data_IF_185294723604
#
_entry.id   IF_185294723604
#
_cell.length_a   1.000
_cell.length_b   1.000
_cell.length_c   1.000
_cell.angle_alpha   90.00
_cell.angle_beta   90.00
_cell.angle_gamma   90.00
#
_symmetry.space_group_name_H-M   'P 1'
#
loop_
_entity.id
_entity.type
_entity.pdbx_description
1 polymer ?
#
# COMPACT_ATOMS: atom_id res chain seq x y z
N UNK A 1 -27.23 -4.45 -13.45
CA UNK A 1 -26.18 -4.02 -12.79
C UNK A 1 -26.14 -2.01 -13.26
N UNK A 2 -25.90 -1.48 -12.34
CA UNK A 2 -25.73 -0.07 -11.97
C UNK A 2 -24.31 0.35 -13.13
N UNK A 3 -23.87 0.41 -13.73
CA UNK A 3 -22.48 1.09 -14.03
C UNK A 3 -22.27 2.53 -13.67
N UNK A 4 -21.52 2.21 -12.66
CA UNK A 4 -20.95 3.58 -11.75
C UNK A 4 -20.15 3.84 -12.97
N UNK A 5 -20.17 5.09 -12.93
CA UNK A 5 -19.84 6.41 -14.20
C UNK A 5 -19.06 7.66 -13.31
N UNK A 6 -18.03 8.03 -13.76
CA UNK A 6 -17.38 9.08 -13.11
C UNK A 6 -17.88 10.44 -14.03
N UNK A 7 -18.65 11.29 -13.01
CA UNK A 7 -19.06 12.57 -13.48
C UNK A 7 -17.75 13.53 -14.01
N UNK A 8 -17.80 14.27 -15.00
CA UNK A 8 -17.22 15.38 -15.74
C UNK A 8 -17.47 16.62 -15.05
N UNK A 9 -18.75 16.62 -14.54
CA UNK A 9 -19.02 18.41 -13.99
C UNK A 9 -19.17 18.33 -12.50
N UNK A 10 -18.19 17.09 -12.18
CA UNK A 10 -18.22 17.08 -10.50
C UNK A 10 -16.86 17.88 -10.11
N UNK A 11 -17.03 18.64 -9.26
CA UNK A 11 -15.66 19.43 -8.58
C UNK A 11 -14.78 17.99 -8.28
N UNK A 12 -14.87 16.94 -8.19
CA UNK A 12 -14.17 16.00 -8.24
C UNK A 12 -13.43 15.84 -9.24
N UNK A 13 -11.64 15.92 -9.65
CA UNK A 13 -11.33 15.70 -11.14
C UNK A 13 -11.38 13.93 -11.17
N UNK A 14 -11.24 13.76 -12.47
CA UNK A 14 -12.12 12.69 -12.82
C UNK A 14 -11.14 11.51 -12.38
N UNK A 15 -9.84 11.88 -12.05
CA UNK A 15 -8.69 10.50 -11.92
C UNK A 15 -9.12 10.14 -10.52
N UNK A 16 -9.35 11.23 -9.98
CA UNK A 16 -9.54 10.88 -8.48
C UNK A 16 -10.91 9.98 -8.37
N UNK A 17 -12.09 10.46 -8.76
CA UNK A 17 -13.06 9.40 -9.05
C UNK A 17 -12.90 8.13 -9.47
N UNK A 18 -12.11 7.88 -10.42
CA UNK A 18 -11.79 6.71 -10.74
C UNK A 18 -11.00 5.58 -10.05
N UNK A 19 -10.01 6.32 -9.23
CA UNK A 19 -9.55 5.78 -8.10
C UNK A 19 -10.28 5.45 -6.54
N UNK A 20 -11.36 6.41 -6.21
CA UNK A 20 -12.33 6.17 -5.52
C UNK A 20 -12.90 5.01 -5.31
N UNK A 21 -13.31 5.00 -6.92
CA UNK A 21 -14.44 3.85 -7.43
C UNK A 21 -13.82 2.32 -7.15
N UNK A 22 -12.60 2.47 -7.56
CA UNK A 22 -11.57 1.45 -7.47
C UNK A 22 -10.89 0.98 -6.62
N UNK A 23 -11.22 2.02 -5.11
CA UNK A 23 -10.63 1.63 -3.64
C UNK A 23 -11.86 0.86 -3.44
N UNK A 24 -12.77 1.13 -3.56
CA UNK A 24 -14.46 0.94 -3.03
C UNK A 24 -14.75 -0.54 -3.30
N UNK A 25 -14.10 -0.88 -4.44
CA UNK A 25 -14.31 -2.32 -4.70
C UNK A 25 -13.13 -3.22 -3.90
N UNK A 26 -11.90 -2.38 -3.64
CA UNK A 26 -11.08 -3.09 -3.05
C UNK A 26 -11.25 -3.20 -1.56
N UNK A 27 -12.09 -2.08 -0.77
CA UNK A 27 -12.13 -2.11 0.60
C UNK A 27 -13.63 -2.83 0.56
N UNK A 28 -14.38 -2.71 -0.73
CA UNK A 28 -15.73 -3.55 -0.21
C UNK A 28 -15.52 -5.32 -0.57
N UNK A 29 -14.05 -5.72 -1.08
CA UNK A 29 -13.67 -7.32 -1.19
C UNK A 29 -14.16 -7.64 -2.88
N UNK A 30 -14.52 -6.60 -3.60
CA UNK A 30 -15.13 -6.71 -4.90
C UNK A 30 -13.59 -7.37 -5.85
N UNK A 31 -12.64 -6.86 -4.95
CA UNK A 31 -10.79 -6.80 -5.72
C UNK A 31 -10.31 -7.60 -4.61
N UNK A 32 -10.27 -8.54 -4.69
CA UNK A 32 -8.96 -9.04 -3.55
C UNK A 32 -7.79 -9.10 -3.52
N UNK A 33 -7.06 -9.23 -2.56
CA UNK A 33 -5.43 -9.07 -1.85
C UNK A 33 -5.13 -9.95 -3.60
N UNK A 34 -3.88 -9.67 -4.30
CA UNK A 34 -3.37 -10.57 -5.46
C UNK A 34 -4.25 -10.53 -6.84
N UNK A 35 -5.62 -10.05 -7.13
CA UNK A 35 -6.19 -9.71 -7.75
C UNK A 35 -5.69 -9.15 -8.94
N UNK A 36 -5.39 -9.43 -10.39
CA UNK A 36 -5.53 -8.28 -11.36
C UNK A 36 -6.49 -7.57 -11.91
N UNK A 37 -5.78 -6.12 -11.41
CA UNK A 37 -6.45 -5.25 -12.11
C UNK A 37 -6.95 -5.43 -13.62
N UNK A 38 -8.13 -4.84 -14.62
CA UNK A 38 -7.98 -4.89 -15.90
C UNK A 38 -6.85 -3.42 -16.46
N UNK A 39 -6.97 -4.01 -17.78
CA UNK A 39 -5.92 -3.12 -18.06
C UNK A 39 -6.26 -1.68 -18.56
N UNK A 40 -5.25 -0.39 -18.95
CA UNK A 40 -5.63 0.99 -18.68
C UNK A 40 -6.64 1.28 -20.17
N UNK A 41 -7.06 0.05 -20.84
CA UNK A 41 -7.59 0.65 -21.94
C UNK A 41 -9.14 -0.05 -21.33
N UNK A 42 -9.18 -0.84 -21.20
CA UNK A 42 -10.66 -1.30 -20.42
C UNK A 42 -10.94 -0.91 -19.46
N UNK A 43 -10.88 -0.44 -18.47
CA UNK A 43 -10.83 0.60 -17.54
C UNK A 43 -11.22 1.84 -17.98
N UNK A 44 -10.78 2.57 -18.40
CA UNK A 44 -10.93 3.93 -19.74
C UNK A 44 -12.37 3.59 -20.08
N UNK A 45 -12.54 2.63 -20.89
CA UNK A 45 -13.95 2.18 -21.35
C UNK A 45 -14.78 2.11 -20.39
N UNK A 46 -14.52 1.15 -19.27
CA UNK A 46 -15.43 0.82 -18.50
C UNK A 46 -16.04 2.15 -17.58
N UNK A 47 -15.03 2.97 -17.16
CA UNK A 47 -15.45 4.60 -16.55
C UNK A 47 -15.37 5.46 -17.80
N UNK A 48 -15.88 5.43 -19.11
CA UNK A 48 -16.03 6.90 -19.71
C UNK A 48 -14.54 7.69 -19.93
N UNK A 49 -13.69 7.16 -19.51
CA UNK A 49 -12.42 8.42 -19.45
C UNK A 49 -11.51 7.85 -20.75
N UNK A 50 -10.39 8.92 -20.15
CA UNK A 50 -8.98 8.78 -20.95
C UNK A 50 -7.82 7.66 -20.27
N UNK A 51 -7.18 7.07 -20.83
CA UNK A 51 -6.14 6.37 -20.93
C UNK A 51 -5.00 7.15 -19.56
N UNK A 52 -5.07 8.07 -19.87
CA UNK A 52 -4.22 8.96 -18.94
C UNK A 52 -4.70 9.76 -17.41
N UNK A 53 -6.18 9.81 -17.52
CA UNK A 53 -7.29 9.40 -16.30
C UNK A 53 -6.94 8.43 -15.58
N UNK A 54 -6.84 6.87 -16.54
CA UNK A 54 -6.73 5.79 -15.57
C UNK A 54 -5.19 5.53 -15.06
N UNK A 55 -4.08 6.42 -15.80
CA UNK A 55 -3.14 5.76 -15.14
C UNK A 55 -2.69 6.71 -14.35
N UNK A 56 -3.47 8.49 -13.91
CA UNK A 56 -3.05 8.58 -12.98
C UNK A 56 -4.13 8.22 -11.64
N UNK A 57 -5.04 7.91 -11.99
CA UNK A 57 -5.84 7.01 -10.59
C UNK A 57 -4.98 5.81 -10.16
N UNK A 58 -4.64 4.59 -10.96
CA UNK A 58 -3.48 3.94 -11.13
C UNK A 58 -2.49 4.50 -9.98
N UNK A 59 -1.69 5.59 -10.48
CA UNK A 59 -0.54 6.30 -10.01
C UNK A 59 -1.07 6.46 -8.07
N UNK A 60 -2.38 6.91 -7.96
CA UNK A 60 -2.52 7.54 -6.66
C UNK A 60 -3.06 6.10 -6.21
N UNK A 61 -3.52 5.27 -6.11
CA UNK A 61 -4.24 3.93 -5.35
C UNK A 61 -2.31 3.55 -5.51
N UNK A 62 -1.48 3.22 -6.24
CA UNK A 62 0.12 2.73 -5.62
C UNK A 62 0.57 3.50 -4.51
N UNK A 63 0.31 4.85 -4.38
CA UNK A 63 0.91 5.57 -3.61
C UNK A 63 0.28 5.71 -2.50
N UNK A 64 -0.88 5.12 -2.20
CA UNK A 64 -1.89 4.65 -1.18
C UNK A 64 -1.50 3.30 -0.95
N UNK A 65 -1.15 2.90 -1.28
CA UNK A 65 -0.31 1.42 -1.07
C UNK A 65 -1.05 0.28 -1.15
N UNK A 66 -2.61 0.48 -1.78
CA UNK A 66 -3.45 -0.85 -1.81
C UNK A 66 -3.19 -1.21 -3.30
N UNK A 67 -2.12 -0.86 -4.51
CA UNK A 67 -2.02 -1.82 -5.49
C UNK A 67 -0.50 -1.45 -5.28
N UNK A 68 -0.22 -2.93 -6.16
CA UNK A 68 1.54 -3.14 -7.41
C UNK A 68 1.38 -3.16 -8.29
N UNK A 69 2.36 -2.63 -9.01
CA UNK A 69 2.17 -2.31 -10.51
C UNK A 69 3.21 -2.62 -10.78
N UNK A 70 3.78 -3.86 -12.12
CA UNK A 70 4.92 -4.44 -12.43
C UNK A 70 4.85 -3.71 -13.66
N UNK A 71 6.01 -3.43 -14.08
CA UNK A 71 6.10 -3.13 -15.42
C UNK A 71 6.02 -3.85 -16.90
N UNK A 72 5.07 -4.03 -17.45
CA UNK A 72 4.15 -4.77 -18.87
C UNK A 72 3.66 -5.85 -18.56
N UNK A 73 3.10 -6.03 -17.10
CA UNK A 73 2.38 -7.05 -16.42
C UNK A 73 1.09 -6.71 -15.72
N UNK A 74 1.24 -5.02 -15.45
CA UNK A 74 -0.33 -5.05 -15.28
C UNK A 74 -0.14 -4.23 -14.00
N UNK A 75 -1.47 -4.40 -13.23
CA UNK A 75 -1.30 -3.98 -11.65
C UNK A 75 -2.31 -4.46 -10.86
N UNK A 76 -1.81 -5.53 -9.90
CA UNK A 76 -2.57 -6.03 -8.99
C UNK A 76 -2.89 -5.70 -7.54
N UNK A 77 -4.01 -6.10 -7.10
CA UNK A 77 -4.23 -5.59 -5.50
C UNK A 77 -3.30 -5.95 -4.67
N UNK A 78 -2.41 -4.93 -3.83
CA UNK A 78 -1.52 -5.17 -2.69
C UNK A 78 -1.98 -6.76 -1.70
N UNK A 79 -1.30 -7.56 -1.68
CA UNK A 79 -1.36 -8.52 -0.40
C UNK A 79 -0.89 -7.47 0.82
N UNK A 80 -1.66 -7.42 1.49
CA UNK A 80 -0.61 -6.74 2.59
C UNK A 80 0.24 -7.86 3.40
N UNK A 81 1.05 -7.46 3.94
CA UNK A 81 2.22 -8.30 4.49
C UNK A 81 1.42 -8.85 5.68
N UNK A 82 2.31 -10.13 5.65
CA UNK A 82 2.34 -10.61 6.86
C UNK A 82 2.68 -10.17 8.34
N UNK A 83 1.96 -9.90 9.26
CA UNK A 83 2.13 -8.73 10.15
C UNK A 83 3.20 -9.47 10.90
N UNK A 84 4.70 -8.71 11.17
CA UNK A 84 5.54 -9.68 12.41
C UNK A 84 5.49 -8.90 13.63
N UNK A 85 5.05 -9.26 14.75
CA UNK A 85 5.32 -8.67 16.34
C UNK A 85 6.25 -8.59 16.73
N UNK A 86 6.95 -7.92 16.82
CA UNK A 86 8.11 -7.38 16.87
C UNK A 86 8.07 -6.75 19.12
N UNK A 87 8.82 -7.98 20.14
CA UNK A 87 9.04 -7.66 21.24
C UNK A 87 10.56 -6.96 21.45
N UNK A 88 10.28 -5.75 22.24
CA UNK A 88 11.24 -5.10 22.34
C UNK A 88 11.56 -4.91 24.14
N UNK A 89 12.87 -5.69 24.07
CA UNK A 89 13.12 -6.16 25.48
C UNK A 89 14.43 -4.70 25.79
N UNK A 90 13.80 -4.10 26.52
CA UNK A 90 14.50 -2.86 27.16
C UNK A 90 16.04 -3.16 27.33
N UNK A 91 17.36 -1.78 27.28
CA UNK A 91 17.08 -1.67 26.00
C UNK A 91 16.98 -1.77 24.84
N UNK A 92 16.39 -1.06 23.83
CA UNK A 92 15.90 -1.76 22.46
C UNK A 92 16.05 -0.18 21.68
N UNK A 93 16.90 -0.26 20.46
CA UNK A 93 16.64 1.57 19.70
C UNK A 93 15.81 0.83 18.15
N UNK A 94 15.16 1.88 18.17
CA UNK A 94 14.49 1.81 16.62
C UNK A 94 14.99 3.29 15.95
N UNK A 95 15.32 2.68 14.68
CA UNK A 95 15.43 3.89 13.97
C UNK A 95 14.99 3.76 12.79
N UNK A 96 14.47 4.13 11.61
CA UNK A 96 13.72 4.56 10.25
C UNK A 96 14.71 5.34 9.25
N UNK A 97 15.17 4.35 8.10
CA UNK A 97 15.82 5.05 6.78
C UNK A 97 15.12 4.13 5.45
N UNK A 98 15.67 4.86 4.45
CA UNK A 98 15.57 4.01 3.30
C UNK A 98 16.31 2.74 3.09
N UNK A 99 15.75 1.88 2.07
CA UNK A 99 16.19 0.68 2.73
C UNK A 99 17.60 1.14 1.59
N UNK A 100 18.88 0.26 1.31
CA UNK A 100 19.44 0.23 0.42
C UNK A 100 18.43 -0.88 -0.75
N UNK A 101 19.19 -0.70 -1.87
CA UNK A 101 19.16 -1.07 -3.38
C UNK A 101 19.51 -2.81 -3.12
N UNK A 102 20.41 -3.57 -2.20
CA UNK A 102 20.46 -5.29 -1.86
C UNK A 102 18.85 -5.31 -0.89
N UNK A 103 18.89 -4.54 0.08
CA UNK A 103 17.31 -4.86 0.99
C UNK A 103 16.29 -4.49 0.19
N UNK A 104 16.25 -3.49 -0.69
CA UNK A 104 14.86 -3.30 -1.76
C UNK A 104 14.60 -4.93 -2.18
N UNK A 105 15.32 -5.33 -2.62
CA UNK A 105 15.29 -6.71 -3.53
C UNK A 105 15.11 -7.35 -2.86
N UNK A 106 15.58 -7.68 -1.83
CA UNK A 106 16.25 -8.86 -0.61
C UNK A 106 14.75 -9.36 -0.41
N UNK A 107 14.28 -8.22 -0.07
CA UNK A 107 12.73 -8.14 0.93
C UNK A 107 11.13 -7.78 0.71
N UNK A 108 11.59 -7.28 -1.40
CA UNK A 108 10.49 -7.52 -1.91
C UNK A 108 9.89 -6.02 -1.55
N UNK A 109 10.66 -5.02 -1.35
CA UNK A 109 9.98 -3.46 -0.91
C UNK A 109 9.43 -2.77 -2.56
N UNK A 110 8.33 -2.36 -2.11
CA UNK A 110 7.52 -1.69 -3.25
C UNK A 110 8.86 0.43 -3.06
N UNK A 111 8.81 0.68 -4.19
CA UNK A 111 9.17 2.26 -4.28
C UNK A 111 8.87 2.98 -3.22
N UNK A 112 9.55 3.72 -2.36
CA UNK A 112 9.25 4.25 -1.23
C UNK A 112 8.84 3.96 0.30
N UNK A 113 8.70 2.35 0.44
CA UNK A 113 8.59 2.04 1.18
C UNK A 113 10.07 1.93 2.63
N UNK A 114 9.83 2.75 3.60
CA UNK A 114 11.14 2.49 4.55
C UNK A 114 11.41 1.29 5.07
N UNK A 115 12.41 1.10 6.00
CA UNK A 115 12.90 -0.17 6.93
C UNK A 115 12.76 0.59 8.24
N UNK A 116 12.55 -0.03 9.32
CA UNK A 116 12.57 0.33 10.54
C UNK A 116 14.15 -1.14 10.96
N UNK A 117 14.77 -0.87 11.78
CA UNK A 117 16.32 -1.03 12.23
C UNK A 117 16.05 -1.11 13.70
N UNK A 118 15.87 -2.30 14.18
CA UNK A 118 16.02 -2.62 15.60
C UNK A 118 17.27 -2.70 15.69
N UNK A 119 17.62 -2.38 16.59
CA UNK A 119 19.01 -2.65 17.81
C UNK A 119 18.99 -3.03 18.91
N UNK A 120 19.07 -4.54 19.50
CA UNK A 120 19.16 -4.73 20.85
C UNK A 120 20.18 -4.87 21.49
N UNK A 121 20.36 -4.99 22.72
CA UNK A 121 21.62 -4.68 24.08
C UNK A 121 22.65 -5.20 23.28
N UNK A 122 22.39 -6.34 23.16
CA UNK A 122 23.59 -7.51 22.64
C UNK A 122 24.10 -7.40 21.29
N UNK A 123 23.57 -5.91 20.62
CA UNK A 123 24.54 -5.92 19.53
C UNK A 123 23.57 -6.63 18.20
N UNK A 124 22.46 -7.20 18.17
CA UNK A 124 21.96 -8.04 17.49
C UNK A 124 21.17 -7.02 16.54
N UNK A 125 21.25 -6.84 15.31
CA UNK A 125 20.39 -5.66 14.15
C UNK A 125 18.98 -6.60 13.51
N UNK A 126 17.87 -6.28 13.68
CA UNK A 126 16.78 -6.68 12.50
C UNK A 126 16.12 -5.94 11.85
N UNK A 127 16.36 -5.59 10.22
CA UNK A 127 15.23 -4.84 9.32
C UNK A 127 14.51 -5.28 8.80
N UNK A 128 13.36 -4.59 9.10
CA UNK A 128 11.79 -5.03 8.79
C UNK A 128 11.09 -3.58 7.70
N UNK A 129 10.43 -4.35 6.76
CA UNK A 129 9.72 -3.33 5.96
C UNK A 129 8.71 -2.75 7.10
N UNK A 130 8.38 -1.00 6.82
CA UNK A 130 7.36 -0.49 7.78
C UNK A 130 6.07 -1.19 7.77
N UNK A 131 5.34 -2.21 6.76
CA UNK A 131 4.29 -2.46 6.28
C UNK A 131 4.28 -3.74 6.86
N UNK A 132 5.60 -4.22 7.49
CA UNK A 132 5.31 -5.76 7.69
C UNK A 132 5.23 -5.88 9.40
N UNK A 133 5.40 -4.56 9.96
CA UNK A 133 5.30 -4.33 11.65
C UNK A 133 4.21 -3.92 12.41
N UNK A 134 3.73 -4.72 12.85
CA UNK A 134 2.33 -4.25 13.61
C UNK A 134 3.36 -3.90 15.36
N UNK A 135 3.04 -2.79 15.51
CA UNK A 135 2.95 -2.20 17.17
C UNK A 135 2.28 -3.03 17.95
N UNK A 136 1.46 -3.46 17.71
CA UNK A 136 0.08 -4.22 18.87
C UNK A 136 -0.56 -3.07 19.59
N UNK A 137 -1.51 -3.48 20.98
CA UNK A 137 -2.12 -2.42 21.49
C UNK A 137 -0.93 -1.87 22.31
N UNK A 138 -0.62 -0.48 22.46
CA UNK A 138 0.34 0.46 22.86
C UNK A 138 -0.24 -0.20 24.72
N UNK A 139 0.96 -0.23 25.09
CA UNK A 139 0.81 -0.58 26.84
C UNK A 139 1.03 0.52 27.78
N UNK A 140 -0.34 1.52 27.65
CA UNK A 140 0.11 3.04 27.97
C UNK A 140 -1.24 3.61 28.40
N UNK A 141 -2.38 2.63 28.75
CA UNK A 141 -3.58 2.83 28.82
C UNK A 141 -3.67 2.36 30.22
N UNK A 142 -3.14 1.91 30.86
CA UNK A 142 -3.72 1.15 32.41
C UNK A 142 -2.90 2.08 33.07
N UNK A 143 -3.91 2.86 33.57
CA UNK A 143 -3.59 4.38 34.55
C UNK A 143 -2.86 3.58 35.72
N UNK A 144 -2.18 4.12 36.20
CA UNK A 144 -2.12 3.89 37.74
C UNK A 144 -3.10 4.94 38.57
N UNK A 145 -3.38 3.98 39.41
CA UNK A 145 -5.02 4.08 40.40
C UNK A 145 -4.08 3.64 41.41
#
# INVERSE_FOLDING_TARGET
>A
MRTVQVDPNSFTPLYRQVADLLRAQIEGGALQPGDKLKNEDTLAEEFGTGKATVRQALRLLRSDGLIDTENRRGSTVRTPPELTVVSLEKPARITARMPTAAERTTLGLPEGEPVLVVTYADGRTVILARSAIDAGPSMSDQGDD
#
